data_IF_741188200886
#
_entry.id   IF_741188200886
#
_cell.length_a   1.000
_cell.length_b   1.000
_cell.length_c   1.000
_cell.angle_alpha   90.00
_cell.angle_beta   90.00
_cell.angle_gamma   90.00
#
_symmetry.space_group_name_H-M   'P 1'
#
loop_
_entity.id
_entity.type
_entity.pdbx_description
1 polymer ?
#
# COMPACT_ATOMS: atom_id res chain seq x y z
N UNK A 1 0.96 -19.28 -10.89
CA UNK A 1 0.59 -19.41 -12.37
C UNK A 1 -0.63 -17.92 -12.30
N UNK A 2 -0.44 -17.10 -13.10
CA UNK A 2 -0.98 -15.49 -13.61
C UNK A 2 -2.56 -15.78 -13.29
N UNK A 3 -3.15 -17.28 -13.40
CA UNK A 3 -4.54 -16.96 -13.35
C UNK A 3 -4.76 -16.92 -11.97
N UNK A 4 -4.59 -17.65 -11.24
CA UNK A 4 -4.35 -17.69 -9.72
C UNK A 4 -4.01 -16.50 -9.00
N UNK A 5 -2.80 -15.56 -9.48
CA UNK A 5 -2.71 -14.52 -9.05
C UNK A 5 -3.70 -13.16 -9.52
N UNK A 6 -4.44 -13.40 -10.44
CA UNK A 6 -5.61 -12.64 -10.79
C UNK A 6 -6.64 -12.68 -9.44
N UNK A 7 -7.02 -14.14 -9.80
CA UNK A 7 -7.91 -14.61 -8.99
C UNK A 7 -8.33 -14.04 -6.86
N UNK A 8 -6.52 -14.17 -6.63
CA UNK A 8 -6.49 -13.90 -5.73
C UNK A 8 -6.45 -12.44 -5.17
N UNK A 9 -6.49 -11.57 -6.29
CA UNK A 9 -5.87 -10.25 -6.28
C UNK A 9 -7.89 -9.79 -6.25
N UNK A 10 -8.79 -10.68 -7.23
CA UNK A 10 -10.19 -10.24 -6.89
C UNK A 10 -10.78 -10.36 -5.46
N UNK A 11 -10.40 -11.32 -4.96
CA UNK A 11 -10.43 -11.87 -3.90
C UNK A 11 -10.17 -10.70 -2.79
N UNK A 12 -8.98 -10.48 -2.44
CA UNK A 12 -8.78 -9.12 -1.56
C UNK A 12 -9.35 -8.00 -1.49
N UNK A 13 -9.40 -7.76 -2.83
CA UNK A 13 -10.12 -6.65 -3.61
C UNK A 13 -11.81 -6.43 -2.95
N UNK A 14 -12.68 -8.12 -3.05
CA UNK A 14 -13.63 -8.18 -2.42
C UNK A 14 -13.56 -8.35 -0.43
N UNK A 15 -12.45 -9.00 -0.45
CA UNK A 15 -12.44 -9.23 1.32
C UNK A 15 -12.53 -7.55 1.44
N UNK A 16 -11.40 -6.61 1.32
CA UNK A 16 -11.10 -5.48 1.89
C UNK A 16 -12.43 -4.67 1.81
N UNK A 17 -13.38 -4.70 0.77
CA UNK A 17 -14.66 -3.52 0.65
C UNK A 17 -15.41 -4.04 1.22
N UNK A 18 -15.85 -5.63 1.72
CA UNK A 18 -16.48 -5.77 2.49
C UNK A 18 -16.48 -6.22 4.12
N UNK A 19 -14.85 -5.47 4.55
CA UNK A 19 -14.78 -5.87 5.86
C UNK A 19 -15.55 -4.82 6.85
N UNK A 20 -16.31 -5.48 7.46
CA UNK A 20 -16.73 -5.20 8.51
C UNK A 20 -16.37 -5.64 9.91
N UNK A 21 -15.92 -4.66 10.75
CA UNK A 21 -15.24 -5.56 12.20
C UNK A 21 -15.51 -4.50 13.65
N UNK A 22 -15.10 -5.45 14.63
CA UNK A 22 -15.26 -5.02 15.77
C UNK A 22 -14.21 -4.29 15.88
N UNK A 23 -14.13 -2.61 15.48
CA UNK A 23 -13.35 -1.56 15.77
C UNK A 23 -13.61 -0.23 15.01
N UNK A 24 -12.83 0.82 15.36
CA UNK A 24 -13.79 2.12 14.85
C UNK A 24 -13.62 2.10 13.36
N UNK A 25 -15.00 2.10 12.83
CA UNK A 25 -15.60 2.51 11.78
C UNK A 25 -15.66 3.72 11.37
N UNK A 26 -14.55 4.35 10.86
CA UNK A 26 -14.68 6.19 10.81
C UNK A 26 -14.87 6.34 9.14
N UNK A 27 -16.23 7.05 9.28
CA UNK A 27 -17.10 7.07 7.78
C UNK A 27 -16.85 8.71 7.52
N UNK A 28 -16.13 8.97 6.35
CA UNK A 28 -16.16 10.49 5.80
C UNK A 28 -15.15 10.96 6.59
N UNK A 29 -14.04 10.47 6.99
CA UNK A 29 -12.83 11.40 7.57
C UNK A 29 -12.13 12.37 6.91
N UNK A 30 -11.90 13.43 7.24
CA UNK A 30 -10.97 15.05 6.32
C UNK A 30 -12.78 15.39 6.21
N UNK A 31 -12.40 16.67 5.46
CA UNK A 31 -13.12 18.02 5.07
C UNK A 31 -13.31 17.31 3.39
N UNK A 32 -14.41 17.02 3.12
CA UNK A 32 -14.86 16.32 2.00
C UNK A 32 -14.17 15.18 1.39
N UNK A 33 -13.13 14.60 2.14
CA UNK A 33 -12.25 13.32 1.66
C UNK A 33 -10.57 13.73 1.69
N UNK A 34 -10.52 15.18 2.11
CA UNK A 34 -9.10 15.71 2.21
C UNK A 34 -8.62 15.35 3.47
N UNK A 35 -7.27 14.47 3.62
CA UNK A 35 -6.80 13.32 5.08
C UNK A 35 -5.13 14.49 4.73
N UNK A 36 -5.64 14.99 4.29
CA UNK A 36 -3.86 15.85 4.24
C UNK A 36 -3.57 16.31 5.82
N UNK A 37 -2.28 15.87 6.48
CA UNK A 37 -1.52 16.25 7.69
C UNK A 37 -2.24 14.86 9.22
N UNK A 38 -3.38 14.00 8.47
CA UNK A 38 -3.43 13.43 9.40
C UNK A 38 -3.11 12.61 9.97
N UNK A 39 -3.12 12.07 11.03
CA UNK A 39 -2.88 10.75 11.61
C UNK A 39 -3.74 9.76 12.20
N UNK A 40 -3.36 9.02 11.54
CA UNK A 40 -4.39 7.59 11.60
C UNK A 40 -3.71 6.23 12.33
N UNK A 41 -4.55 6.00 13.53
CA UNK A 41 -4.79 4.90 14.13
C UNK A 41 -5.31 3.51 13.29
N UNK A 42 -5.07 2.78 13.43
CA UNK A 42 -5.04 1.53 13.43
C UNK A 42 -6.58 1.04 13.16
N UNK A 43 -7.42 0.77 12.05
CA UNK A 43 -8.95 0.69 11.98
C UNK A 43 -9.44 -0.04 10.33
N UNK A 44 -10.60 0.77 10.18
CA UNK A 44 -11.57 0.87 8.54
C UNK A 44 -11.92 2.07 8.30
N UNK A 45 -11.45 2.96 7.95
CA UNK A 45 -11.63 3.66 7.06
C UNK A 45 -13.06 4.02 6.01
N UNK A 46 -13.70 4.84 5.68
CA UNK A 46 -14.57 4.71 4.50
C UNK A 46 -15.18 5.28 4.14
N UNK A 47 -14.94 5.79 3.08
CA UNK A 47 -15.68 7.04 2.12
C UNK A 47 -16.38 6.40 1.06
N UNK A 48 -17.59 7.25 0.67
CA UNK A 48 -18.60 6.90 -0.25
C UNK A 48 -18.09 8.02 -1.60
N UNK A 49 -17.11 8.88 -1.52
CA UNK A 49 -16.77 9.87 -2.02
C UNK A 49 -14.98 9.57 -2.78
N UNK A 50 -14.39 10.36 -3.52
CA UNK A 50 -13.34 10.42 -3.72
C UNK A 50 -12.00 10.98 -2.61
N UNK A 51 -11.29 10.77 -2.45
CA UNK A 51 -10.54 10.77 -1.03
C UNK A 51 -8.75 11.20 -1.69
N UNK A 52 -8.37 12.53 -1.57
CA UNK A 52 -6.58 13.33 -1.40
C UNK A 52 -6.23 12.93 0.07
N UNK A 53 -4.71 13.22 -0.33
CA UNK A 53 -3.74 13.98 0.04
C UNK A 53 -3.43 15.13 -0.39
N UNK A 54 -2.19 15.94 0.12
CA UNK A 54 -1.36 17.20 -0.39
C UNK A 54 -0.34 17.23 0.06
N UNK A 55 -0.50 16.34 1.42
CA UNK A 55 0.73 17.06 2.05
C UNK A 55 0.79 15.63 2.66
N UNK A 56 1.24 15.57 3.94
CA UNK A 56 1.80 14.25 4.83
C UNK A 56 0.43 13.73 5.00
N UNK A 57 0.69 12.21 4.98
CA UNK A 57 -0.15 11.45 5.79
C UNK A 57 0.32 10.38 6.67
N UNK A 58 -0.08 9.99 7.74
CA UNK A 58 0.94 9.35 8.89
C UNK A 58 -0.13 7.87 9.55
N UNK A 59 0.40 7.05 9.50
CA UNK A 59 -0.15 5.97 9.97
C UNK A 59 0.91 5.54 11.04
N UNK A 60 0.06 5.57 12.64
CA UNK A 60 0.81 5.38 13.64
C UNK A 60 0.14 4.26 14.03
N UNK A 61 1.14 2.84 14.82
CA UNK A 61 0.25 1.93 15.18
C UNK A 61 1.19 0.98 15.55
N UNK A 62 1.55 -0.06 15.93
CA UNK A 62 1.90 -1.21 15.98
C UNK A 62 2.36 -2.28 14.94
N UNK A 63 3.47 -3.11 15.22
CA UNK A 63 3.37 -4.24 13.91
C UNK A 63 2.45 -4.96 13.53
N UNK A 64 1.44 -5.33 14.17
CA UNK A 64 0.37 -5.84 14.45
C UNK A 64 -1.05 -5.18 13.69
N UNK A 65 -0.63 -4.40 13.85
CA UNK A 65 -1.55 -3.55 13.46
C UNK A 65 -2.29 -3.04 12.11
N UNK A 66 -3.81 -3.02 12.01
CA UNK A 66 -4.16 -3.17 10.32
C UNK A 66 -5.00 -1.74 9.95
N UNK A 67 -4.97 -1.11 8.98
CA UNK A 67 -5.53 -0.22 8.39
C UNK A 67 -6.12 -0.66 7.11
N UNK A 68 -7.36 -0.45 7.05
CA UNK A 68 -8.58 -0.83 5.78
C UNK A 68 -9.05 0.30 5.51
N UNK A 69 -8.54 0.86 3.85
CA UNK A 69 -9.23 1.94 3.20
C UNK A 69 -10.28 1.35 1.49
N UNK A 70 -11.49 1.62 2.19
CA UNK A 70 -12.32 1.73 1.35
C UNK A 70 -13.28 3.02 0.97
N UNK A 71 -12.20 3.18 -0.05
CA UNK A 71 -12.94 4.14 -1.09
C UNK A 71 -13.84 4.24 -2.20
N UNK A 72 -14.89 4.68 -2.32
CA UNK A 72 -15.84 4.38 -3.37
C UNK A 72 -15.24 4.87 -4.90
N UNK A 73 -14.90 6.53 -4.70
CA UNK A 73 -14.35 7.55 -5.39
C UNK A 73 -12.99 7.12 -6.05
N UNK A 74 -12.20 8.05 -6.58
CA UNK A 74 -10.40 8.17 -7.00
C UNK A 74 -9.98 8.88 -5.63
N UNK A 75 -9.05 7.72 -5.42
CA UNK A 75 -7.61 8.18 -4.68
C UNK A 75 -6.53 8.86 -5.60
N UNK A 76 -6.16 10.00 -4.64
CA UNK A 76 -5.20 10.34 -5.00
C UNK A 76 -4.09 11.29 -4.35
N UNK A 77 -2.87 10.75 -4.37
CA UNK A 77 -1.69 11.31 -3.79
C UNK A 77 -0.91 12.78 -4.32
N UNK A 78 -1.02 14.06 -4.28
CA UNK A 78 -0.61 15.23 -4.70
C UNK A 78 0.60 15.12 -5.29
N UNK A 79 1.68 16.09 -5.62
CA UNK A 79 2.42 16.20 -5.82
C UNK A 79 3.71 16.34 -4.55
N UNK A 80 4.46 15.29 -4.77
CA UNK A 80 4.88 15.75 -3.33
C UNK A 80 4.69 15.23 -2.50
N UNK A 81 3.27 14.81 -2.36
CA UNK A 81 2.31 14.44 -0.91
C UNK A 81 3.36 12.83 -0.40
N UNK A 82 3.60 12.61 1.00
CA UNK A 82 3.99 11.53 1.46
C UNK A 82 3.09 10.79 2.61
N UNK A 83 3.53 9.43 2.47
CA UNK A 83 2.92 8.56 3.67
C UNK A 83 4.26 8.41 4.69
N UNK A 84 3.46 8.45 5.55
CA UNK A 84 5.08 8.12 6.64
C UNK A 84 4.33 7.18 7.51
N UNK A 85 5.64 6.12 8.22
CA UNK A 85 4.98 5.22 9.22
C UNK A 85 5.25 5.51 10.62
N UNK A 86 4.83 5.86 11.32
CA UNK A 86 4.72 6.03 13.01
C UNK A 86 4.81 4.90 13.60
N UNK A 87 5.69 5.00 14.87
CA UNK A 87 5.80 3.56 15.98
C UNK A 87 6.42 2.46 14.73
N UNK A 88 5.72 1.28 15.19
CA UNK A 88 5.90 0.19 14.35
C UNK A 88 5.12 -0.04 13.41
N UNK A 89 4.44 0.44 12.79
CA UNK A 89 3.20 0.20 11.47
C UNK A 89 4.42 0.00 10.34
N UNK A 90 3.67 -0.84 9.85
CA UNK A 90 3.83 -1.82 8.73
C UNK A 90 3.18 -1.22 7.58
N UNK A 91 3.97 -1.18 5.79
CA UNK A 91 3.13 -1.24 4.85
C UNK A 91 2.52 -2.40 4.64
N UNK A 92 3.18 -3.48 4.50
CA UNK A 92 2.68 -4.74 4.56
C UNK A 92 1.54 -5.03 5.39
N UNK A 93 0.42 -4.30 6.45
CA UNK A 93 -0.94 -4.13 7.28
C UNK A 93 -1.72 -3.29 6.49
N UNK A 94 -1.30 -2.31 5.62
CA UNK A 94 -1.97 -1.13 4.82
C UNK A 94 -2.51 -1.25 3.67
N UNK A 95 -4.40 -1.70 3.80
CA UNK A 95 -4.62 -2.26 2.79
C UNK A 95 -5.78 -1.05 2.44
N UNK A 96 -5.47 -0.78 1.10
CA UNK A 96 -6.24 0.42 0.27
C UNK A 96 -7.19 -0.50 -0.73
N UNK A 97 -8.60 -0.28 -0.93
CA UNK A 97 -9.78 -0.84 -1.28
C UNK A 97 -9.94 0.40 -2.21
N UNK A 98 -9.97 0.34 -3.64
CA UNK A 98 -10.79 1.61 -4.26
C UNK A 98 -11.66 1.59 -6.03
N UNK A 99 -12.36 1.87 -5.25
CA UNK A 99 -13.43 1.45 -6.71
C UNK A 99 -13.18 2.12 -7.74
N UNK A 100 -12.72 3.38 -8.02
CA UNK A 100 -12.28 4.29 -8.91
C UNK A 100 -10.52 4.31 -9.00
N UNK A 101 -10.29 5.23 -9.68
CA UNK A 101 -8.77 5.66 -9.76
C UNK A 101 -7.75 5.73 -8.72
N UNK A 102 -6.56 5.40 -8.95
CA UNK A 102 -5.55 5.46 -7.78
C UNK A 102 -4.37 6.69 -8.69
N UNK A 103 -4.47 7.26 -8.15
CA UNK A 103 -3.41 8.28 -9.25
C UNK A 103 -2.13 9.00 -8.43
N UNK A 104 -1.01 8.48 -8.13
CA UNK A 104 -0.32 8.79 -7.51
C UNK A 104 0.75 10.53 -8.45
N UNK A 105 0.36 11.43 -8.03
CA UNK A 105 1.21 13.02 -8.41
C UNK A 105 2.97 12.84 -8.08
N UNK A 106 3.29 13.66 -9.37
CA UNK A 106 4.91 14.16 -9.39
C UNK A 106 5.48 14.00 -8.41
N UNK A 107 6.65 12.91 -7.84
CA UNK A 107 7.52 12.75 -7.11
C UNK A 107 6.91 12.54 -5.64
N UNK A 108 5.24 11.76 -5.78
CA UNK A 108 4.29 11.36 -4.58
C UNK A 108 5.24 10.05 -3.90
N UNK A 109 5.33 9.96 -2.44
CA UNK A 109 5.05 8.44 -2.23
C UNK A 109 4.11 7.95 -1.27
N UNK A 110 3.56 6.53 -1.69
CA UNK A 110 3.21 5.37 -0.89
C UNK A 110 3.41 4.71 -0.40
N UNK A 111 2.33 4.04 0.72
CA UNK A 111 2.97 3.18 1.62
C UNK A 111 1.53 1.84 1.27
N UNK A 112 2.01 0.38 1.51
CA UNK A 112 0.94 -0.23 1.55
C UNK A 112 0.28 -0.68 0.27
N UNK A 113 -0.85 -1.78 0.05
CA UNK A 113 -1.25 -2.71 -0.71
C UNK A 113 -2.70 -1.94 -1.16
N UNK A 114 -2.28 -1.23 -2.53
CA UNK A 114 -2.80 -0.76 -3.60
C UNK A 114 -4.16 -1.63 -4.15
N UNK A 115 -5.26 -1.97 -4.04
CA UNK A 115 -6.23 -2.53 -4.81
C UNK A 115 -6.99 -1.68 -5.94
N UNK A 116 -6.90 -1.50 -6.29
CA UNK A 116 -7.54 -0.67 -7.61
C UNK A 116 -8.60 -1.19 -8.64
N UNK A 117 -9.78 -1.69 -8.51
CA UNK A 117 -10.83 -2.39 -9.18
C UNK A 117 -10.95 -1.48 -10.80
N UNK A 118 -9.73 -0.11 -11.10
CA UNK A 118 -9.82 -0.01 -12.45
C UNK A 118 -8.29 0.16 -12.44
N UNK A 119 -7.59 1.42 -12.54
CA UNK A 119 -6.32 1.79 -13.08
C UNK A 119 -5.29 2.30 -11.62
N UNK A 120 -4.38 2.07 -11.73
CA UNK A 120 -3.20 2.94 -10.80
C UNK A 120 -2.40 3.78 -12.31
N UNK A 121 -2.36 5.23 -11.69
CA UNK A 121 -1.35 5.95 -12.36
C UNK A 121 -0.33 6.87 -11.87
N UNK A 122 0.68 6.44 -11.74
CA UNK A 122 2.37 6.51 -11.29
C UNK A 122 2.72 7.37 -12.12
N UNK A 123 3.03 8.69 -11.76
CA UNK A 123 3.59 10.17 -12.76
C UNK A 123 4.80 10.36 -11.98
N UNK A 124 5.65 10.99 -12.62
CA UNK A 124 7.38 11.00 -12.59
C UNK A 124 7.93 11.19 -11.57
N UNK A 125 8.74 10.07 -11.37
CA UNK A 125 9.21 9.93 -9.86
C UNK A 125 8.63 10.00 -8.47
N UNK A 126 7.29 9.56 -8.44
CA UNK A 126 6.79 8.58 -7.45
C UNK A 126 7.14 7.67 -7.02
N UNK A 127 6.89 7.36 -5.78
CA UNK A 127 7.69 5.77 -5.79
C UNK A 127 6.24 5.16 -4.45
N UNK A 128 6.17 4.06 -4.10
CA UNK A 128 5.62 3.05 -3.30
C UNK A 128 6.50 2.05 -2.85
N UNK A 129 6.47 1.52 -1.43
CA UNK A 129 6.58 0.88 -0.70
C UNK A 129 5.38 0.21 -0.19
N UNK A 130 5.30 -0.98 -1.13
CA UNK A 130 4.52 -1.98 -0.77
C UNK A 130 3.68 -2.89 -2.52
N UNK A 131 2.10 -2.79 -2.85
CA UNK A 131 2.11 -3.25 -4.37
C UNK A 131 0.94 -2.41 -4.76
N UNK A 132 0.89 -2.96 -6.01
CA UNK A 132 0.08 -1.91 -6.77
C UNK A 132 -0.67 -2.76 -7.72
N UNK A 133 -1.68 -3.63 -7.05
CA UNK A 133 -2.36 -4.27 -7.97
C UNK A 133 -4.42 -3.58 -8.85
N UNK A 134 -3.74 -3.81 -10.37
CA UNK A 134 -5.06 -2.93 -10.46
C UNK A 134 -5.59 -3.92 -11.47
N UNK A 135 -6.92 -4.10 -11.83
CA UNK A 135 -7.66 -4.96 -12.16
C UNK A 135 -8.24 -4.44 -13.91
N UNK A 136 -7.53 -3.03 -14.34
CA UNK A 136 -7.77 -2.61 -15.37
C UNK A 136 -6.15 -2.76 -16.21
N UNK A 137 -5.62 -1.41 -16.05
CA UNK A 137 -4.37 -0.88 -16.16
C UNK A 137 -3.31 -0.36 -14.95
N UNK A 138 -2.06 -0.83 -15.37
CA UNK A 138 -1.14 0.28 -14.72
C UNK A 138 -0.15 0.98 -15.19
N UNK A 139 0.15 2.31 -15.11
CA UNK A 139 0.65 3.30 -15.83
C UNK A 139 2.11 3.92 -14.80
N UNK A 140 3.02 4.12 -15.43
CA UNK A 140 4.17 4.18 -14.65
C UNK A 140 4.91 4.80 -15.30
N UNK A 141 5.91 6.28 -14.66
CA UNK A 141 6.73 7.27 -15.71
C UNK A 141 7.37 7.47 -14.62
N UNK A 142 8.82 6.91 -14.38
CA UNK A 142 9.64 6.86 -13.79
C UNK A 142 9.89 6.56 -12.46
N UNK A 143 9.17 5.81 -11.94
CA UNK A 143 7.94 5.28 -10.54
C UNK A 143 9.19 4.02 -9.87
N UNK A 144 9.59 4.07 -8.92
CA UNK A 144 10.43 3.30 -8.17
C UNK A 144 8.97 2.62 -7.09
N UNK A 145 8.65 0.64 -7.42
CA UNK A 145 8.08 0.25 -6.57
C UNK A 145 8.84 -0.87 -5.79
N UNK A 146 8.78 -0.73 -4.81
CA UNK A 146 9.88 -1.60 -3.33
C UNK A 146 8.64 -2.54 -3.02
N UNK A 147 8.79 -3.99 -2.95
CA UNK A 147 7.48 -4.88 -2.18
C UNK A 147 8.07 -4.55 -0.73
N UNK A 148 7.04 -4.74 0.01
CA UNK A 148 6.55 -4.52 1.43
C UNK A 148 6.62 -6.08 1.96
N UNK A 149 6.21 -6.91 0.83
CA UNK A 149 6.70 -8.73 1.54
C UNK A 149 8.10 -8.72 1.58
N UNK A 150 8.44 -8.88 2.69
CA UNK A 150 10.07 -9.03 3.01
C UNK A 150 10.74 -10.46 2.38
N UNK A 151 11.13 -10.37 1.15
CA UNK A 151 11.26 -11.80 0.91
C UNK A 151 12.09 -12.61 2.16
N UNK A 152 12.02 -13.47 2.46
CA UNK A 152 13.17 -14.08 3.24
C UNK A 152 14.26 -14.13 2.56
N UNK A 153 15.68 -13.39 3.05
CA UNK A 153 16.67 -13.67 2.38
C UNK A 153 16.99 -14.64 2.02
N UNK A 154 16.54 -15.60 1.00
CA UNK A 154 17.34 -16.59 0.30
C UNK A 154 18.92 -16.69 1.05
N UNK A 155 18.79 -17.30 2.54
CA UNK A 155 20.36 -17.88 3.31
C UNK A 155 21.49 -17.61 1.76
N UNK A 156 22.25 -16.63 1.46
CA UNK A 156 23.27 -16.84 1.05
C UNK A 156 23.81 -18.11 2.01
N UNK A 157 24.14 -18.76 0.86
CA UNK A 157 25.49 -20.13 1.11
C UNK A 157 26.76 -19.10 0.53
N UNK A 158 27.04 -18.67 2.29
CA UNK A 158 28.56 -18.29 1.76
C UNK A 158 29.29 -19.37 1.79
N UNK A 159 30.47 -19.66 0.47
CA UNK A 159 30.81 -20.40 0.04
C UNK A 159 31.85 -20.60 1.27
N UNK A 160 31.53 -21.84 2.28
CA UNK A 160 32.34 -22.51 2.70
C UNK A 160 33.31 -23.14 2.39
N UNK A 161 34.94 -22.38 2.11
CA UNK A 161 36.17 -22.98 1.51
C UNK A 161 36.33 -23.56 3.08
N UNK A 162 35.72 -24.47 3.37
CA UNK A 162 35.93 -25.44 4.30
C UNK A 162 37.26 -26.20 3.97
N UNK A 163 38.26 -26.18 4.40
CA UNK A 163 39.74 -26.68 4.09
C UNK A 163 39.69 -28.22 4.46
N UNK A 164 40.10 -28.64 2.89
CA UNK A 164 40.65 -30.13 2.95
C UNK A 164 41.98 -29.84 1.87
N UNK A 165 43.09 -29.90 2.62
CA UNK A 165 44.11 -31.21 2.87
C UNK A 165 45.22 -30.60 3.21
N UNK A 166 46.20 -31.16 4.37
CA UNK A 166 46.16 -32.88 4.61
C UNK A 166 47.39 -32.65 5.78
N UNK A 167 47.37 -33.16 6.92
CA UNK A 167 48.28 -33.32 7.57
C UNK A 167 48.75 -34.67 7.09
N UNK A 168 49.88 -35.40 6.50
CA UNK A 168 51.03 -36.02 6.51
C UNK A 168 52.23 -35.74 6.02
#
# INVERSE_FOLDING_TARGET
MMTTAIYDMEAAYTDAVGRTGPGSVTVGLGLAGDISGLTLESGIYKWSTTVKFDTTLTFSGTSTDVWTMQIAGTFTAGPGATVILAGDAKAENIYWAIAGVVAFGDGSHGEGIFLAKTMILCNGGSSLYGAAFAQNAANMISTNIEGALSPSPFMSIEDSEDSENVLV
#
